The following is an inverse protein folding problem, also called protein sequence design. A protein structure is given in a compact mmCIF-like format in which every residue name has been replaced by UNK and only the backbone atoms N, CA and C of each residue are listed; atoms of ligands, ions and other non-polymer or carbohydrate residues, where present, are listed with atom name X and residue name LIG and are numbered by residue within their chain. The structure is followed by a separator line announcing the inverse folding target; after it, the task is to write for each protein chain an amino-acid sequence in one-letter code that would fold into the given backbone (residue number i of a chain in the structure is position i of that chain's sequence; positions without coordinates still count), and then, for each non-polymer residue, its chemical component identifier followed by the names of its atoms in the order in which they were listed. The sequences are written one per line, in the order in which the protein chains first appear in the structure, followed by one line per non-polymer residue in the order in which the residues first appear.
data_IF_739111265649
#
_entry.id   IF_739111265649
#
_cell.length_a   1.000
_cell.length_b   1.000
_cell.length_c   1.000
_cell.angle_alpha   90.00
_cell.angle_beta   90.00
_cell.angle_gamma   90.00
#
_symmetry.space_group_name_H-M   'P 1'
#
loop_
_entity.id
_entity.type
_entity.pdbx_description
1 polymer ?
#
# COMPACT_ATOMS: atom_id res chain seq x y z
N UNK A 1 11.73 13.61 -1.07
CA UNK A 1 12.21 12.37 -0.37
C UNK A 1 11.03 12.28 0.40
N UNK A 2 10.86 11.30 0.97
CA UNK A 2 9.71 10.64 2.36
C UNK A 2 11.07 10.48 3.37
N UNK A 3 10.71 11.01 4.67
CA UNK A 3 11.70 10.15 5.80
C UNK A 3 10.91 9.69 7.15
N UNK A 4 11.02 8.19 7.46
CA UNK A 4 10.89 7.90 8.80
C UNK A 4 12.24 7.45 9.85
N UNK A 5 11.66 8.16 10.86
CA UNK A 5 12.62 7.65 12.34
C UNK A 5 12.27 6.19 12.77
N UNK A 6 13.35 5.92 12.75
CA UNK A 6 13.22 4.71 13.72
C UNK A 6 14.27 4.69 15.30
N UNK A 7 13.53 5.11 16.42
CA UNK A 7 14.51 5.19 17.90
C UNK A 7 14.53 3.85 18.19
N UNK A 8 15.51 3.49 18.66
CA UNK A 8 15.10 1.93 18.82
C UNK A 8 16.02 2.27 20.68
N UNK A 9 16.07 1.09 21.00
CA UNK A 9 16.01 1.08 23.06
C UNK A 9 17.58 1.07 23.17
N UNK A 10 17.67 -0.36 23.07
CA UNK A 10 19.72 -0.86 23.25
C UNK A 10 20.79 -0.90 21.97
N UNK A 11 21.63 -0.86 22.27
CA UNK A 11 22.70 -0.64 21.51
C UNK A 11 22.55 -2.58 19.97
N UNK A 12 22.71 -2.58 19.21
CA UNK A 12 21.99 -3.38 18.28
C UNK A 12 23.04 -3.20 17.07
N UNK A 13 23.09 -4.46 16.35
CA UNK A 13 24.10 -4.74 15.17
C UNK A 13 23.37 -4.17 13.97
N UNK A 14 23.60 -3.17 13.44
CA UNK A 14 22.56 -3.08 12.55
C UNK A 14 22.89 -3.32 11.01
N UNK A 15 24.03 -4.29 11.03
CA UNK A 15 24.15 -4.59 9.48
C UNK A 15 23.76 -5.90 9.17
N UNK A 16 23.38 -6.81 10.35
CA UNK A 16 23.04 -8.25 10.16
C UNK A 16 21.47 -7.85 9.66
N UNK A 17 20.27 -6.97 10.55
CA UNK A 17 19.48 -6.46 10.01
C UNK A 17 19.11 -5.83 8.98
N UNK A 18 19.58 -4.94 8.64
CA UNK A 18 19.29 -4.54 7.46
C UNK A 18 19.71 -5.68 6.26
N UNK A 19 20.94 -6.47 6.02
CA UNK A 19 21.22 -7.35 5.24
C UNK A 19 19.84 -8.11 5.84
N UNK A 20 19.18 -8.66 6.21
CA UNK A 20 18.09 -9.53 6.34
C UNK A 20 16.89 -8.55 5.30
N UNK A 21 16.63 -7.87 5.49
CA UNK A 21 16.03 -6.61 4.72
C UNK A 21 16.26 -6.43 3.48
N UNK A 22 17.74 -7.41 2.98
CA UNK A 22 18.01 -7.04 1.27
C UNK A 22 18.74 -5.90 1.39
N UNK A 23 19.12 -4.86 2.33
CA UNK A 23 20.05 -3.81 1.90
C UNK A 23 21.36 -3.72 2.26
N UNK A 24 21.98 -3.37 1.10
CA UNK A 24 23.32 -3.23 1.12
C UNK A 24 23.83 -1.98 1.64
N UNK A 25 25.27 -2.27 2.43
CA UNK A 25 25.65 -1.14 2.70
C UNK A 25 26.41 -0.28 1.65
N UNK A 26 26.92 0.61 1.03
CA UNK A 26 27.79 2.02 0.32
C UNK A 26 27.91 2.95 0.60
N UNK A 27 28.68 3.69 0.27
CA UNK A 27 28.30 5.21 0.52
C UNK A 27 27.94 5.44 1.81
N UNK A 28 28.46 5.06 3.06
CA UNK A 28 27.94 5.16 4.32
C UNK A 28 26.42 5.13 4.90
N UNK A 29 25.53 4.48 4.12
CA UNK A 29 24.07 4.42 3.80
C UNK A 29 23.93 2.61 3.71
N UNK A 30 22.67 2.16 4.05
CA UNK A 30 22.00 1.04 3.74
C UNK A 30 21.15 1.68 2.15
N UNK A 31 21.29 0.50 1.35
CA UNK A 31 20.26 0.61 0.20
C UNK A 31 19.79 -0.66 0.05
N UNK A 32 18.68 -0.02 -0.24
CA UNK A 32 17.76 -1.24 -1.33
C UNK A 32 17.11 -1.35 -1.99
N UNK A 33 17.15 -1.74 -3.41
CA UNK A 33 16.68 -1.64 -4.40
C UNK A 33 15.31 -2.39 -4.53
N UNK A 34 13.85 -1.72 -4.68
CA UNK A 34 13.25 -2.34 -4.93
C UNK A 34 12.10 -2.50 -6.64
N UNK A 35 11.80 -3.58 -6.99
CA UNK A 35 11.06 -3.67 -7.94
C UNK A 35 9.67 -3.72 -7.96
N UNK A 36 9.10 -2.97 -8.24
CA UNK A 36 7.65 -3.37 -8.45
C UNK A 36 6.66 -2.69 -9.34
N UNK A 37 6.00 -3.48 -10.42
CA UNK A 37 5.26 -3.62 -11.46
C UNK A 37 6.15 -2.56 -12.53
N UNK A 38 6.62 -3.00 -12.62
CA UNK A 38 7.86 -2.19 -13.79
C UNK A 38 8.54 -1.24 -13.67
N UNK A 39 8.48 -0.62 -12.26
CA UNK A 39 9.08 0.45 -11.68
C UNK A 39 9.96 -0.02 -11.09
N UNK A 40 11.11 0.78 -11.12
CA UNK A 40 12.15 0.30 -10.28
C UNK A 40 12.31 1.74 -8.91
N UNK A 41 12.42 1.25 -7.30
CA UNK A 41 12.84 2.28 -6.57
C UNK A 41 13.93 1.85 -5.46
N UNK A 42 14.22 3.18 -4.48
CA UNK A 42 15.39 2.56 -3.76
C UNK A 42 14.71 3.39 -2.38
N UNK A 43 14.89 2.52 -1.70
CA UNK A 43 14.26 3.02 0.17
C UNK A 43 16.81 2.58 0.44
N UNK A 44 16.48 4.13 1.24
CA UNK A 44 17.83 4.24 1.60
C UNK A 44 17.65 4.34 3.40
N UNK A 45 19.05 4.12 3.77
CA UNK A 45 18.68 3.71 5.55
C UNK A 45 20.02 4.61 6.17
N UNK A 46 20.02 5.43 6.81
CA UNK A 46 20.80 5.63 7.34
C UNK A 46 21.18 5.48 9.16
N UNK A 47 22.20 4.64 9.57
CA UNK A 47 22.67 4.53 10.67
C UNK A 47 23.14 5.34 11.92
N UNK A 48 22.51 6.09 12.62
CA UNK A 48 23.35 7.44 13.62
C UNK A 48 23.01 6.49 15.04
N UNK A 49 24.52 5.98 15.34
CA UNK A 49 24.17 4.82 16.72
C UNK A 49 24.44 5.44 17.37
N UNK A 50 25.21 6.60 18.15
CA UNK A 50 25.07 7.70 18.91
C UNK A 50 23.85 7.70 19.55
N UNK A 51 22.77 8.22 18.53
CA UNK A 51 21.65 8.65 19.04
C UNK A 51 21.00 8.06 18.78
N UNK A 52 21.16 6.22 18.82
CA UNK A 52 19.97 4.99 18.53
C UNK A 52 19.26 5.36 17.79
N UNK A 53 19.48 5.79 16.43
CA UNK A 53 18.34 6.17 15.52
C UNK A 53 18.73 5.58 14.02
N UNK A 54 17.72 5.21 13.18
CA UNK A 54 17.51 4.94 11.81
C UNK A 54 16.89 5.69 10.97
N UNK A 55 17.23 6.15 9.66
CA UNK A 55 16.39 7.11 8.95
C UNK A 55 16.37 6.87 7.68
N UNK A 56 15.05 6.27 7.45
CA UNK A 56 14.69 5.28 6.23
C UNK A 56 14.26 6.45 5.32
N UNK A 57 14.51 6.35 3.93
CA UNK A 57 14.22 7.65 3.18
C UNK A 57 13.67 6.97 1.93
N UNK A 58 12.62 7.12 1.43
CA UNK A 58 12.25 6.74 -0.27
C UNK A 58 11.29 7.98 -0.67
N UNK A 59 10.76 7.50 -2.06
CA UNK A 59 10.63 9.03 -3.06
C UNK A 59 9.37 8.97 -2.68
N UNK A 60 8.81 10.24 -2.79
CA UNK A 60 7.20 10.88 -2.21
C UNK A 60 6.48 9.97 -3.54
N UNK A 61 6.47 9.71 -4.90
CA UNK A 61 5.67 9.75 -5.93
C UNK A 61 6.21 8.00 -6.14
N UNK A 62 4.32 7.06 -5.51
CA UNK A 62 4.90 5.47 -5.67
C UNK A 62 3.61 5.18 -6.02
N UNK A 63 3.36 4.33 -6.04
CA UNK A 63 2.47 3.57 -6.31
C UNK A 63 1.48 3.35 -4.99
N UNK A 64 0.12 2.69 -5.16
CA UNK A 64 -0.23 2.29 -3.48
C UNK A 64 0.58 0.77 -3.29
N UNK A 65 1.16 -0.05 -4.64
CA UNK A 65 1.64 -1.11 -3.98
C UNK A 65 2.97 -0.79 -3.32
N UNK A 66 3.79 -0.31 -4.25
CA UNK A 66 4.94 0.51 -4.02
C UNK A 66 4.97 0.88 -2.45
N UNK A 67 4.20 1.99 -2.02
CA UNK A 67 4.00 1.95 -0.62
C UNK A 67 3.39 1.16 0.21
N UNK A 68 3.03 -0.11 -0.31
CA UNK A 68 2.57 -1.31 0.66
C UNK A 68 4.19 -1.76 0.89
N UNK A 69 5.09 -2.12 -0.06
CA UNK A 69 6.54 -2.57 0.20
C UNK A 69 7.00 -1.68 0.99
N UNK A 70 7.24 -0.54 0.93
CA UNK A 70 7.72 0.97 2.05
C UNK A 70 7.40 0.56 3.39
N UNK A 71 5.41 0.12 3.33
CA UNK A 71 5.24 0.28 5.18
C UNK A 71 5.79 -1.43 5.28
N UNK A 72 5.67 -2.29 4.48
CA UNK A 72 5.86 -3.79 5.00
C UNK A 72 7.97 -3.61 5.59
N UNK A 73 8.63 -2.94 4.87
CA UNK A 73 9.81 -3.05 4.69
C UNK A 73 9.92 -2.23 6.16
N UNK A 74 9.39 -1.08 6.42
CA UNK A 74 9.57 -0.67 7.21
C UNK A 74 9.25 -0.98 9.15
N UNK A 75 7.79 -1.83 8.86
CA UNK A 75 7.14 -1.85 10.05
C UNK A 75 8.08 -3.35 10.41
N UNK A 76 8.39 -4.07 9.53
CA UNK A 76 9.34 -4.98 9.75
C UNK A 76 11.10 -4.63 10.49
N UNK A 77 11.12 -4.05 10.28
CA UNK A 77 12.93 -2.96 10.52
C UNK A 77 12.23 -3.04 12.35
N UNK A 78 10.92 -2.27 11.97
CA UNK A 78 10.55 -1.26 13.05
C UNK A 78 10.41 -2.76 14.61
N UNK A 79 9.83 -3.70 14.40
CA UNK A 79 9.51 -4.68 15.09
C UNK A 79 11.02 -5.24 15.55
N UNK A 80 11.61 -5.27 14.63
CA UNK A 80 13.36 -6.33 15.11
C UNK A 80 14.12 -5.13 15.64
N UNK A 81 13.96 -4.49 15.82
CA UNK A 81 14.64 -3.35 16.49
C UNK A 81 14.08 -2.89 17.84
N UNK A 82 12.79 -3.02 17.68
CA UNK A 82 11.50 -2.81 18.78
C UNK A 82 11.71 -1.26 18.99
N UNK A 83 11.45 -0.59 17.96
CA UNK A 83 11.73 1.03 17.82
C UNK A 83 10.75 1.70 17.58
N UNK A 84 10.29 2.85 18.46
CA UNK A 84 9.58 3.71 18.34
C UNK A 84 9.78 4.63 16.62
N UNK A 85 8.01 4.67 16.27
CA UNK A 85 8.90 5.22 14.82
C UNK A 85 7.39 6.47 14.78
N UNK A 86 8.76 7.77 14.59
CA UNK A 86 8.23 8.94 13.73
C UNK A 86 8.16 8.71 12.38
N UNK A 87 6.79 9.40 11.70
CA UNK A 87 6.56 9.14 10.26
C UNK A 87 6.09 10.58 10.10
N UNK A 88 5.81 11.58 10.39
CA UNK A 88 5.10 12.72 9.82
C UNK A 88 5.44 13.57 8.93
N UNK A 89 6.66 13.44 8.43
CA UNK A 89 7.11 13.59 7.35
C UNK A 89 6.30 13.01 5.73
N UNK A 90 5.71 11.90 6.02
CA UNK A 90 5.17 11.12 5.27
C UNK A 90 3.82 11.24 4.83
N UNK A 91 2.82 12.09 5.51
CA UNK A 91 1.51 11.83 5.27
C UNK A 91 1.22 12.04 3.76
N UNK A 92 0.30 10.67 4.06
CA UNK A 92 -0.32 10.11 2.67
C UNK A 92 -1.45 10.46 1.83
N UNK A 93 -2.69 11.12 3.02
CA UNK A 93 -3.64 11.54 2.99
C UNK A 93 -4.25 10.99 4.62
N UNK A 94 -5.65 11.00 4.28
CA UNK A 94 -6.80 10.95 5.22
C UNK A 94 -7.52 9.52 5.50
N UNK A 95 -8.51 9.07 6.20
CA UNK A 95 -8.94 7.96 6.44
C UNK A 95 -10.44 8.66 6.60
N UNK A 96 -11.52 7.56 6.50
CA UNK A 96 -12.85 8.53 6.60
C UNK A 96 -13.48 9.46 7.89
N UNK A 97 -12.63 8.89 9.23
CA UNK A 97 -12.69 9.86 9.81
C UNK A 97 -12.17 11.52 10.29
N UNK A 98 -11.68 11.76 9.27
CA UNK A 98 -10.47 12.66 8.84
C UNK A 98 -8.94 12.91 9.57
N UNK A 99 -8.66 11.27 10.12
CA UNK A 99 -7.43 11.35 10.49
C UNK A 99 -6.28 11.04 9.53
N UNK A 100 -5.44 12.15 9.88
CA UNK A 100 -4.07 11.35 8.86
C UNK A 100 -3.12 10.48 8.63
N UNK A 101 -2.97 9.82 8.01
CA UNK A 101 -2.18 8.80 7.25
C UNK A 101 -1.13 9.34 7.03
N UNK A 102 0.04 8.49 7.65
CA UNK A 102 1.56 8.65 7.19
C UNK A 102 1.90 7.08 6.37
N UNK A 103 3.08 6.77 6.23
CA UNK A 103 3.26 4.83 6.34
C UNK A 103 3.47 4.13 6.72
N UNK A 104 3.22 4.87 8.42
CA UNK A 104 3.41 3.65 8.82
C UNK A 104 2.34 3.48 9.92
N UNK A 105 1.55 4.77 10.74
CA UNK A 105 0.98 4.86 11.61
C UNK A 105 -0.42 5.28 10.42
N UNK A 106 -1.90 4.49 11.08
CA UNK A 106 -3.19 4.40 10.37
C UNK A 106 -2.77 3.75 8.59
N UNK A 107 -1.60 3.32 8.14
CA UNK A 107 -1.49 2.65 6.70
C UNK A 107 -2.57 1.86 6.42
N UNK A 108 -2.87 0.77 7.49
CA UNK A 108 -3.39 -0.46 7.19
C UNK A 108 -4.87 -0.24 7.55
N UNK A 109 -5.25 0.79 7.78
CA UNK A 109 -6.76 1.57 7.58
C UNK A 109 -6.97 2.23 6.14
N UNK A 110 -5.89 2.39 5.79
CA UNK A 110 -5.66 3.02 4.53
C UNK A 110 -6.14 2.92 3.06
N UNK A 111 -5.70 1.55 2.77
CA UNK A 111 -6.00 0.67 2.26
C UNK A 111 -7.35 0.39 1.64
N UNK A 112 -7.75 -0.18 2.46
CA UNK A 112 -9.39 -0.69 2.74
C UNK A 112 -9.93 0.58 1.83
N UNK A 113 -9.95 2.08 2.73
CA UNK A 113 -10.47 3.33 2.58
C UNK A 113 -10.48 3.63 1.10
N UNK A 114 -9.43 3.78 0.71
CA UNK A 114 -9.00 4.08 -0.67
C UNK A 114 -9.68 3.08 -1.67
N UNK A 115 -9.85 1.64 -1.49
CA UNK A 115 -10.22 0.80 -2.17
C UNK A 115 -11.41 0.83 -2.44
N UNK A 116 -12.57 0.87 -1.18
CA UNK A 116 -13.69 1.32 -1.14
C UNK A 116 -14.58 2.89 -1.76
N UNK A 117 -13.22 3.68 -1.99
CA UNK A 117 -13.68 5.21 -2.48
C UNK A 117 -13.68 4.91 -4.21
N UNK A 118 -11.92 4.15 -4.52
CA UNK A 118 -12.39 3.88 -5.80
C UNK A 118 -13.44 3.05 -6.23
N UNK A 119 -13.71 2.44 -5.86
CA UNK A 119 -15.29 1.33 -5.91
C UNK A 119 -16.72 2.00 -6.48
N UNK A 120 -16.88 3.03 -5.04
CA UNK A 120 -17.99 3.71 -5.28
C UNK A 120 -18.10 5.33 -6.32
N UNK A 121 -16.27 5.54 -6.82
CA UNK A 121 -16.36 6.58 -7.59
C UNK A 121 -16.71 5.89 -8.97
N UNK A 122 -17.21 4.81 -9.43
CA UNK A 122 -17.11 4.17 -10.18
C UNK A 122 -19.11 3.46 -10.56
N UNK A 123 -19.84 3.57 -9.08
CA UNK A 123 -20.92 3.16 -8.69
C UNK A 123 -21.43 4.93 -10.33
N UNK A 124 -22.41 4.13 -11.09
CA UNK A 124 -23.24 4.68 -12.23
C UNK A 124 -22.06 4.90 -13.26
N UNK A 125 -21.00 4.39 -13.51
CA UNK A 125 -19.95 4.40 -14.40
C UNK A 125 -20.56 2.71 -15.28
N UNK A 126 -20.00 3.28 -16.35
CA UNK A 126 -19.82 1.94 -17.55
C UNK A 126 -18.50 1.14 -17.07
N UNK A 127 -18.72 -0.11 -16.67
CA UNK A 127 -17.71 -0.99 -16.36
C UNK A 127 -16.88 -2.38 -17.03
N UNK A 128 -15.97 -2.72 -17.50
CA UNK A 128 -15.65 -3.91 -17.84
C UNK A 128 -15.12 -4.55 -16.29
N UNK A 129 -16.36 -6.13 -15.81
CA UNK A 129 -16.11 -7.01 -15.09
C UNK A 129 -14.87 -7.96 -15.58
N UNK A 130 -14.08 -8.21 -14.89
CA UNK A 130 -13.06 -9.45 -14.87
C UNK A 130 -12.74 -10.64 -14.06
N UNK A 131 -12.52 -11.70 -14.08
CA UNK A 131 -12.24 -12.66 -13.27
C UNK A 131 -10.73 -13.36 -13.97
N UNK A 132 -10.55 -13.61 -12.91
CA UNK A 132 -8.56 -14.09 -13.21
C UNK A 132 -7.73 -13.55 -14.47
N UNK A 133 -8.67 -12.44 -14.91
CA UNK A 133 -8.15 -11.66 -16.63
C UNK A 133 -9.10 -12.28 -17.48
N UNK A 134 -10.03 -13.06 -17.58
CA UNK A 134 -11.22 -13.61 -18.40
C UNK A 134 -11.94 -11.97 -17.95
N UNK A 135 -12.88 -11.38 -19.38
CA UNK A 135 -13.55 -10.50 -19.34
C UNK A 135 -15.17 -11.31 -19.17
N UNK A 136 -15.99 -10.85 -18.47
CA UNK A 136 -16.77 -11.56 -17.73
C UNK A 136 -18.00 -10.51 -18.61
N UNK A 137 -18.36 -9.87 -18.86
CA UNK A 137 -19.23 -8.53 -18.67
C UNK A 137 -19.19 -6.97 -18.48
N UNK A 138 -19.59 -6.63 -19.78
CA UNK A 138 -19.56 -5.27 -19.12
C UNK A 138 -21.27 -4.78 -19.02
N UNK A 139 -21.32 -3.20 -18.25
CA UNK A 139 -22.91 -2.80 -17.43
C UNK A 139 -22.35 -1.74 -17.13
N UNK A 140 -23.48 -0.92 -16.54
CA UNK A 140 -23.29 0.33 -15.58
C UNK A 140 -23.69 -0.34 -14.54
N UNK A 141 -22.73 0.17 -13.85
CA UNK A 141 -22.53 -0.71 -12.27
C UNK A 141 -23.46 0.19 -10.81
N UNK A 142 -24.07 -0.35 -10.61
CA UNK A 142 -24.81 0.21 -9.13
C UNK A 142 -24.87 -0.14 -7.93
N UNK A 143 -24.06 -1.40 -7.57
CA UNK A 143 -23.95 -1.82 -6.37
C UNK A 143 -22.39 -2.72 -6.25
N UNK A 144 -21.76 -2.45 -5.67
CA UNK A 144 -20.59 -3.66 -5.12
C UNK A 144 -20.37 -3.78 -3.66
N UNK A 145 -20.26 -4.97 -3.41
CA UNK A 145 -19.81 -5.55 -2.28
C UNK A 145 -18.49 -6.03 -1.82
N UNK A 146 -17.83 -5.40 -1.20
CA UNK A 146 -16.05 -5.86 -0.74
C UNK A 146 -15.95 -6.06 0.55
N UNK A 147 -15.21 -7.36 0.89
CA UNK A 147 -14.38 -7.80 1.84
C UNK A 147 -13.10 -7.13 1.95
N UNK A 148 -12.65 -6.51 3.15
CA UNK A 148 -11.43 -5.78 3.57
C UNK A 148 -10.54 -7.21 4.04
N UNK A 149 -10.01 -7.35 3.91
CA UNK A 149 -8.47 -8.07 4.63
C UNK A 149 -7.27 -7.10 5.21
N UNK A 150 -6.45 -7.66 5.74
CA UNK A 150 -5.93 -6.75 6.52
C UNK A 150 -4.90 -5.64 5.84
N UNK A 151 -4.42 -5.87 4.06
CA UNK A 151 -3.89 -5.45 3.18
C UNK A 151 -4.26 -5.15 2.02
N UNK A 152 -6.13 -5.42 1.67
CA UNK A 152 -6.13 -5.99 0.62
C UNK A 152 -7.70 -6.33 0.53
N UNK A 153 -8.20 -5.73 -0.76
CA UNK A 153 -10.09 -5.56 -0.48
C UNK A 153 -10.33 -6.98 -1.51
N UNK A 154 -11.00 -7.89 -2.04
CA UNK A 154 -11.56 -8.74 -2.73
C UNK A 154 -13.10 -8.24 -2.49
N UNK A 155 -12.94 -7.75 -4.11
CA UNK A 155 -14.87 -7.89 -4.04
C UNK A 155 -15.92 -9.21 -3.93
N UNK A 156 -16.52 -9.37 -3.13
CA UNK A 156 -17.36 -10.38 -2.83
C UNK A 156 -18.30 -10.58 -3.95
N UNK A 157 -19.34 -9.56 -4.29
CA UNK A 157 -20.40 -9.08 -5.51
C UNK A 157 -20.45 -7.86 -5.87
N UNK A 158 -20.82 -7.98 -7.02
CA UNK A 158 -21.28 -6.55 -7.81
C UNK A 158 -22.95 -6.71 -8.67
N UNK A 159 -23.71 -5.63 -8.73
CA UNK A 159 -24.54 -5.37 -9.65
C UNK A 159 -24.24 -4.59 -10.80
N UNK A 160 -24.76 -4.84 -11.61
CA UNK A 160 -24.72 -4.05 -13.01
C UNK A 160 -26.51 -4.15 -13.53
N UNK A 161 -26.61 -2.86 -14.57
CA UNK A 161 -27.39 -2.79 -15.15
C UNK A 161 -27.05 -3.30 -16.78
N UNK A 162 -27.24 -4.22 -17.38
CA UNK A 162 -26.71 -4.77 -18.93
C UNK A 162 -27.56 -4.37 -19.96
N UNK A 163 -27.40 -5.18 -21.07
CA UNK A 163 -28.74 -4.82 -22.19
C UNK A 163 -30.01 -6.17 -21.94
N UNK A 164 -29.20 -6.93 -20.73
CA UNK A 164 -30.19 -7.88 -20.79
C UNK A 164 -30.84 -7.88 -19.40
N UNK A 165 -31.01 -7.13 -18.70
CA UNK A 165 -31.51 -6.72 -17.37
C UNK A 165 -30.30 -5.97 -16.53
N UNK A 166 -30.61 -6.22 -15.48
CA UNK A 166 -30.05 -6.02 -14.06
C UNK A 166 -29.52 -7.75 -13.37
N UNK A 167 -28.11 -7.78 -13.75
CA UNK A 167 -27.38 -9.22 -13.25
C UNK A 167 -26.75 -8.89 -12.23
N UNK A 168 -25.98 -9.59 -11.76
CA UNK A 168 -25.67 -9.82 -10.06
C UNK A 168 -24.27 -11.01 -10.19
N UNK A 169 -22.96 -10.64 -9.92
CA UNK A 169 -21.90 -11.53 -9.73
C UNK A 169 -21.48 -11.55 -8.65
N UNK A 170 -21.04 -12.65 -8.36
CA UNK A 170 -20.39 -13.48 -7.27
C UNK A 170 -18.88 -13.67 -7.63
N UNK A 171 -17.97 -13.67 -6.47
CA UNK A 171 -16.73 -14.65 -7.42
C UNK A 171 -15.95 -13.58 -6.53
N UNK A 172 -14.61 -14.93 -6.07
CA UNK A 172 -13.43 -14.22 -5.08
C UNK A 172 -12.50 -13.23 -5.35
N UNK A 173 -12.03 -13.31 -7.22
CA UNK A 173 -11.29 -12.19 -7.59
C UNK A 173 -11.72 -11.77 -8.58
N UNK A 174 -13.21 -10.97 -8.43
CA UNK A 174 -13.63 -10.18 -9.63
C UNK A 174 -13.05 -8.56 -9.63
N UNK A 175 -12.68 -8.20 -10.73
CA UNK A 175 -11.50 -7.01 -10.89
C UNK A 175 -12.32 -6.04 -11.42
N UNK A 176 -12.53 -4.40 -11.68
CA UNK A 176 -13.42 -3.66 -11.97
C UNK A 176 -12.31 -2.52 -12.56
N UNK A 177 -12.80 -2.45 -14.56
CA UNK A 177 -12.62 -1.34 -15.02
C UNK A 177 -13.16 -0.65 -15.38
N UNK A 178 -12.81 0.99 -15.46
CA UNK A 178 -13.84 2.27 -16.23
C UNK A 178 -13.78 1.86 -17.32
N UNK A 179 -14.85 1.76 -18.25
CA UNK A 179 -14.85 1.62 -19.83
C UNK A 179 -14.88 2.99 -20.30
N UNK A 180 -13.61 3.82 -20.61
CA UNK A 180 -13.39 5.18 -21.22
C UNK A 180 -14.21 5.05 -22.64
N UNK A 181 -15.25 6.13 -22.64
CA UNK A 181 -16.23 6.46 -23.78
C UNK A 181 -15.65 7.00 -24.98
#
# INVERSE_FOLDING_TARGET
MFSVNLTYKDRIQMLPIMRFHHFRFQDNRYVCHVENEGRSFTIEAIHLAEEKKVIISFPKALSLQALQTVNETISLIAEQLQAEVDDQETKLGYIENGQPVYIYHNFRQWVPYLTDAKYRSLKGQHVDVYNAGVHLISGLLTEVDIQAHEQSVTIQSLTLITTEGEETLYGDALQLEAKEL
#
